data_IF_645108672391
#
_entry.id   IF_645108672391
#
_cell.length_a   1.000
_cell.length_b   1.000
_cell.length_c   1.000
_cell.angle_alpha   90.00
_cell.angle_beta   90.00
_cell.angle_gamma   90.00
#
_symmetry.space_group_name_H-M   'P 1'
#
loop_
_entity.id
_entity.type
_entity.pdbx_description
1 polymer ?
#
# COMPACT_ATOMS: atom_id res chain seq x y z
N UNK A 1 9.27 -15.79 51.99
CA UNK A 1 8.28 -15.72 50.91
C UNK A 1 8.37 -15.31 49.50
N UNK A 2 8.84 -15.37 48.35
CA UNK A 2 8.96 -15.29 47.17
C UNK A 2 7.54 -14.68 46.81
N UNK A 3 7.49 -13.07 46.42
CA UNK A 3 7.07 -12.36 46.00
C UNK A 3 6.92 -12.58 44.60
N UNK A 4 6.60 -12.66 43.98
CA UNK A 4 6.37 -13.03 42.20
C UNK A 4 6.32 -11.62 41.83
N UNK A 5 7.20 -11.57 40.76
CA UNK A 5 7.49 -10.48 39.78
C UNK A 5 6.15 -10.53 38.87
N UNK A 6 5.50 -9.66 38.72
CA UNK A 6 4.71 -9.54 37.69
C UNK A 6 5.34 -8.87 36.79
N UNK A 7 5.74 -9.68 36.16
CA UNK A 7 6.16 -9.60 34.58
C UNK A 7 5.19 -8.36 34.15
N UNK A 8 5.58 -7.19 33.62
CA UNK A 8 4.51 -6.43 33.12
C UNK A 8 4.71 -6.74 31.74
N UNK A 9 4.38 -8.25 31.04
CA UNK A 9 4.74 -8.15 29.54
C UNK A 9 3.29 -7.85 28.95
N UNK A 10 3.52 -6.30 28.99
CA UNK A 10 2.30 -6.18 27.61
C UNK A 10 3.63 -6.17 26.75
N UNK A 11 3.99 -7.05 26.05
CA UNK A 11 4.74 -7.18 24.70
C UNK A 11 3.62 -6.27 23.58
N UNK A 12 4.81 -5.33 23.72
CA UNK A 12 4.24 -4.53 22.63
C UNK A 12 3.90 -5.12 21.22
N UNK A 13 2.26 -5.51 20.99
CA UNK A 13 2.12 -6.28 20.23
C UNK A 13 2.30 -5.96 18.99
N UNK A 14 3.17 -6.52 18.22
CA UNK A 14 3.40 -6.42 17.06
C UNK A 14 2.15 -6.10 15.81
N UNK A 15 2.49 -5.09 14.64
CA UNK A 15 1.09 -4.96 13.97
C UNK A 15 0.79 -6.19 13.41
N UNK A 16 1.44 -7.37 13.02
CA UNK A 16 1.47 -8.61 12.22
C UNK A 16 0.47 -9.75 13.63
N UNK A 17 0.97 -9.20 14.63
CA UNK A 17 0.44 -10.19 15.85
C UNK A 17 -0.94 -9.76 15.95
N UNK A 18 -0.98 -8.03 16.11
CA UNK A 18 -2.76 -7.72 16.25
C UNK A 18 -3.74 -7.95 14.79
N UNK A 19 -3.15 -8.14 13.62
CA UNK A 19 -3.67 -8.61 12.25
C UNK A 19 -4.29 -9.77 12.52
N UNK A 20 -3.14 -10.79 12.70
CA UNK A 20 -3.65 -11.80 12.83
C UNK A 20 -4.01 -12.79 13.98
N UNK A 21 -4.43 -11.82 15.16
CA UNK A 21 -5.88 -12.27 15.90
C UNK A 21 -6.41 -11.53 15.54
N UNK A 22 -6.97 -10.57 15.02
CA UNK A 22 -8.14 -10.32 14.65
C UNK A 22 -8.50 -10.74 13.38
N UNK A 23 -8.07 -11.32 12.61
CA UNK A 23 -8.69 -12.05 11.58
C UNK A 23 -8.85 -13.57 11.49
N UNK A 24 -8.88 -14.04 12.71
CA UNK A 24 -9.18 -15.46 13.54
C UNK A 24 -10.26 -14.77 14.19
N UNK A 25 -10.57 -13.69 14.84
CA UNK A 25 -11.81 -13.51 16.18
C UNK A 25 -12.99 -13.10 15.22
N UNK A 26 -12.27 -12.52 14.03
CA UNK A 26 -13.64 -11.81 13.21
C UNK A 26 -14.44 -12.30 12.18
N UNK A 27 -13.49 -13.65 11.97
CA UNK A 27 -13.46 -14.70 10.26
C UNK A 27 -15.02 -15.07 11.12
N UNK A 28 -16.06 -15.30 10.09
CA UNK A 28 -17.65 -15.53 10.02
C UNK A 28 -18.60 -14.54 10.86
N UNK A 29 -17.84 -13.76 11.70
CA UNK A 29 -18.52 -12.81 12.31
C UNK A 29 -18.73 -11.66 12.06
N UNK A 30 -18.41 -11.01 10.68
CA UNK A 30 -18.30 -9.78 9.74
C UNK A 30 -19.23 -10.52 8.65
N UNK A 31 -20.43 -9.11 8.55
CA UNK A 31 -21.27 -9.42 7.57
C UNK A 31 -20.64 -8.45 6.54
N UNK A 32 -20.99 -8.37 5.14
CA UNK A 32 -20.68 -7.28 4.26
C UNK A 32 -22.37 -6.57 3.95
N UNK A 33 -22.16 -5.60 3.93
CA UNK A 33 -23.30 -4.48 3.65
C UNK A 33 -23.98 -4.70 2.52
N UNK A 34 -25.16 -5.23 2.16
CA UNK A 34 -25.57 -5.25 0.87
C UNK A 34 -25.88 -3.87 -0.18
N UNK A 35 -25.72 -2.89 0.38
CA UNK A 35 -24.93 -1.52 -0.57
C UNK A 35 -23.69 -1.14 0.50
N UNK A 36 -23.05 -0.80 -0.54
CA UNK A 36 -21.88 -0.25 -0.27
C UNK A 36 -22.18 1.45 -0.62
N UNK A 37 -23.36 1.92 -0.03
CA UNK A 37 -23.60 3.53 -0.84
C UNK A 37 -22.96 4.30 -1.44
N UNK A 38 -22.83 3.80 -2.46
CA UNK A 38 -21.50 4.13 -4.19
C UNK A 38 -22.06 3.90 -5.41
N UNK A 39 -23.23 3.75 -5.22
CA UNK A 39 -23.96 2.53 -6.82
C UNK A 39 -23.67 3.41 -7.50
N UNK A 40 -24.01 4.89 -7.47
CA UNK A 40 -24.46 5.62 -8.81
C UNK A 40 -23.09 5.73 -9.38
N UNK A 41 -21.72 5.93 -8.68
CA UNK A 41 -20.34 5.86 -9.36
C UNK A 41 -20.08 4.98 -10.13
N UNK A 42 -20.94 3.44 -9.87
CA UNK A 42 -20.56 2.35 -11.22
C UNK A 42 -21.19 2.51 -12.14
N UNK A 43 -21.72 3.32 -12.33
CA UNK A 43 -22.45 3.34 -14.32
C UNK A 43 -21.41 4.79 -14.59
N UNK A 44 -20.87 5.27 -14.19
CA UNK A 44 -19.48 6.05 -14.14
C UNK A 44 -18.48 5.59 -14.27
N UNK A 45 -17.90 4.58 -13.33
CA UNK A 45 -16.95 3.88 -13.94
C UNK A 45 -16.75 2.85 -14.97
N UNK A 46 -18.12 2.49 -15.86
CA UNK A 46 -18.25 1.43 -16.83
C UNK A 46 -17.13 1.95 -17.99
N UNK A 47 -17.02 3.28 -18.55
CA UNK A 47 -16.01 3.77 -19.50
C UNK A 47 -14.53 3.90 -18.41
N UNK A 48 -13.72 2.92 -18.91
CA UNK A 48 -12.31 2.48 -18.67
C UNK A 48 -11.51 4.18 -18.52
N UNK A 49 -11.58 5.06 -19.57
CA UNK A 49 -11.11 6.12 -19.85
C UNK A 49 -11.40 7.83 -19.25
N UNK A 50 -12.48 6.98 -17.59
CA UNK A 50 -12.94 8.18 -16.93
C UNK A 50 -11.60 8.01 -15.69
N UNK A 51 -10.80 6.95 -15.70
CA UNK A 51 -9.44 6.46 -15.07
C UNK A 51 -8.38 7.52 -15.21
N UNK A 52 -8.56 7.05 -17.37
CA UNK A 52 -7.27 7.63 -17.79
C UNK A 52 -7.32 9.43 -17.97
N UNK A 53 -8.66 9.58 -17.88
CA UNK A 53 -8.48 11.37 -18.17
C UNK A 53 -7.54 12.05 -17.31
N UNK A 54 -7.53 11.57 -16.35
CA UNK A 54 -6.69 12.32 -14.93
C UNK A 54 -5.30 12.28 -15.45
N UNK A 55 -4.95 10.91 -16.11
CA UNK A 55 -3.66 10.38 -16.30
C UNK A 55 -3.26 11.24 -18.12
N UNK A 56 -4.18 11.87 -18.80
CA UNK A 56 -4.16 11.82 -19.92
C UNK A 56 -3.71 13.38 -20.17
N UNK A 57 -3.46 14.75 -18.79
CA UNK A 57 -2.96 15.61 -18.78
C UNK A 57 -2.14 15.93 -19.18
N UNK A 58 -1.30 16.45 -19.89
CA UNK A 58 0.14 16.53 -20.34
C UNK A 58 1.18 15.93 -19.53
N UNK A 59 0.97 16.96 -18.24
CA UNK A 59 2.02 17.41 -17.44
C UNK A 59 2.26 15.97 -16.77
N UNK A 60 1.31 14.70 -16.44
CA UNK A 60 2.16 13.01 -16.13
C UNK A 60 2.95 12.86 -16.89
N UNK A 61 2.65 12.27 -18.23
CA UNK A 61 3.04 12.01 -19.47
C UNK A 61 4.78 12.62 -19.32
N UNK A 62 4.41 14.27 -19.38
CA UNK A 62 5.96 14.91 -18.97
C UNK A 62 6.78 14.78 -17.64
N UNK A 63 5.79 14.60 -16.66
CA UNK A 63 6.61 13.86 -15.06
C UNK A 63 6.96 12.90 -15.45
N UNK A 64 6.84 12.24 -15.77
CA UNK A 64 7.45 10.91 -16.61
C UNK A 64 8.86 10.42 -16.97
N UNK A 65 8.11 11.04 -18.44
CA UNK A 65 9.51 11.08 -19.23
C UNK A 65 10.85 12.14 -18.49
N UNK A 66 10.33 13.13 -17.78
CA UNK A 66 11.14 13.91 -16.73
C UNK A 66 11.99 12.64 -16.08
N UNK A 67 11.75 12.12 -15.32
CA UNK A 67 12.24 11.21 -14.04
C UNK A 67 13.10 9.62 -15.09
N UNK A 68 12.44 9.48 -16.44
CA UNK A 68 13.34 8.66 -16.54
C UNK A 68 14.58 9.08 -17.81
N UNK A 69 14.45 10.63 -17.72
CA UNK A 69 15.49 11.15 -18.78
C UNK A 69 16.54 11.20 -17.76
N UNK A 70 16.10 11.73 -16.75
CA UNK A 70 17.03 11.92 -15.29
C UNK A 70 17.43 10.57 -15.06
N UNK A 71 16.72 9.59 -14.56
CA UNK A 71 17.56 8.21 -14.64
C UNK A 71 18.21 7.60 -15.65
N UNK A 72 18.01 8.11 -16.78
CA UNK A 72 18.84 7.62 -18.48
C UNK A 72 20.48 8.84 -18.03
N UNK A 73 20.51 9.83 -17.75
CA UNK A 73 21.71 10.83 -17.20
C UNK A 73 22.74 10.51 -16.01
N UNK A 74 21.80 9.82 -15.23
CA UNK A 74 22.10 9.15 -13.89
C UNK A 74 22.75 8.04 -14.00
N UNK A 75 22.08 6.72 -15.04
CA UNK A 75 23.15 5.78 -15.17
C UNK A 75 23.89 5.78 -16.63
N UNK A 76 24.30 6.53 -17.41
CA UNK A 76 24.90 6.77 -18.61
C UNK A 76 26.57 7.45 -17.96
N UNK A 77 25.75 7.48 -16.30
CA UNK A 77 27.50 7.70 -15.62
C UNK A 77 27.89 7.04 -15.16
N UNK A 78 27.21 5.56 -15.03
CA UNK A 78 27.55 4.21 -14.94
C UNK A 78 28.59 4.14 -13.53
N UNK A 79 27.91 3.98 -12.39
CA UNK A 79 28.38 3.54 -11.17
C UNK A 79 28.05 2.05 -11.10
N UNK A 80 29.16 1.63 -11.66
CA UNK A 80 29.11 0.49 -11.64
C UNK A 80 29.17 -0.26 -10.30
N UNK A 81 27.94 -0.68 -9.84
CA UNK A 81 27.78 -1.09 -8.17
C UNK A 81 28.93 -2.28 -8.04
N UNK A 82 30.08 -2.31 -7.91
CA UNK A 82 30.83 -3.85 -7.77
C UNK A 82 30.58 -4.04 -6.41
N UNK A 83 29.78 -5.22 -6.90
CA UNK A 83 29.55 -6.23 -5.35
C UNK A 83 31.26 -6.52 -5.36
N UNK A 84 31.75 -6.31 -4.18
CA UNK A 84 33.22 -7.08 -4.00
C UNK A 84 32.68 -8.38 -2.74
N UNK A 85 33.07 -9.57 -3.34
CA UNK A 85 33.09 -10.78 -2.87
C UNK A 85 32.84 -10.85 -1.42
#
# INVERSE_FOLDING_TARGET
>A
MTKECTNSGVVEESGRERLRRHRTEMAGRVWIPEMWGQESLLKDWIDSSVFDRPLVPKGLVSAREALVEECRRTSSGSRRIKNPC
#
